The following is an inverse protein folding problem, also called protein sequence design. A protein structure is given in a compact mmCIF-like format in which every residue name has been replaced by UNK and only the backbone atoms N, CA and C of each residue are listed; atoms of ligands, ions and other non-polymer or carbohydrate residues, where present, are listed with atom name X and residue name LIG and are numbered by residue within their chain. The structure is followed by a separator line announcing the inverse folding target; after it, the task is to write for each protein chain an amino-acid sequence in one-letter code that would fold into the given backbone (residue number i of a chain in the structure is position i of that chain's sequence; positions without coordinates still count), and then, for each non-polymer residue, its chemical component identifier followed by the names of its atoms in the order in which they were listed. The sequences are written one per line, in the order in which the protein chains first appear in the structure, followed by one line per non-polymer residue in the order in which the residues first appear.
data_IF_259501467006
#
_entry.id   IF_259501467006
#
_cell.length_a   1.000
_cell.length_b   1.000
_cell.length_c   1.000
_cell.angle_alpha   90.00
_cell.angle_beta   90.00
_cell.angle_gamma   90.00
#
_symmetry.space_group_name_H-M   'P 1'
#
loop_
_entity.id
_entity.type
_entity.pdbx_description
1 polymer ?
#
# COMPACT_ATOMS: atom_id res chain seq x y z
N UNK A 1 28.89 52.53 44.81
CA UNK A 1 29.28 51.29 44.25
C UNK A 1 28.98 50.44 45.73
N UNK A 2 27.83 49.15 44.99
CA UNK A 2 27.71 47.96 45.76
C UNK A 2 27.88 47.20 45.51
N UNK A 3 28.64 46.30 46.40
CA UNK A 3 29.35 44.97 46.16
C UNK A 3 28.42 44.14 47.16
N UNK A 4 28.11 42.83 46.18
CA UNK A 4 27.23 41.48 46.82
C UNK A 4 27.84 40.69 47.59
N UNK A 5 26.95 40.68 48.58
CA UNK A 5 27.76 39.51 49.31
C UNK A 5 26.81 38.44 48.86
N UNK A 6 27.85 37.63 49.60
CA UNK A 6 28.27 35.71 49.29
C UNK A 6 26.71 35.08 49.45
N UNK A 7 26.53 33.85 48.59
CA UNK A 7 25.34 32.94 48.85
C UNK A 7 25.88 32.22 50.01
N UNK A 8 25.20 31.32 51.15
CA UNK A 8 25.83 30.52 52.13
C UNK A 8 24.83 29.73 51.46
N UNK A 9 25.63 28.43 51.56
CA UNK A 9 25.08 26.86 51.52
C UNK A 9 24.05 25.90 52.87
N UNK A 10 23.16 25.75 52.53
CA UNK A 10 22.33 24.94 53.55
C UNK A 10 21.56 23.56 52.62
N UNK A 11 21.98 22.87 53.08
CA UNK A 11 21.30 21.58 52.56
C UNK A 11 20.02 20.66 53.65
N UNK A 12 18.70 21.18 52.82
CA UNK A 12 17.82 20.78 53.34
C UNK A 12 17.17 19.06 52.62
N UNK A 13 16.73 18.41 53.23
CA UNK A 13 16.36 16.98 53.38
C UNK A 13 15.21 17.21 52.25
N UNK A 14 15.62 15.78 50.84
CA UNK A 14 14.71 15.09 50.18
C UNK A 14 13.70 14.59 50.84
N UNK A 15 12.53 15.19 50.53
CA UNK A 15 11.18 13.98 50.84
C UNK A 15 11.09 13.07 49.91
N UNK A 16 11.04 11.65 50.27
CA UNK A 16 10.82 10.89 49.52
C UNK A 16 9.28 10.87 48.14
N UNK A 17 9.50 10.86 47.18
CA UNK A 17 8.71 11.13 46.07
C UNK A 17 7.46 9.93 46.55
N UNK A 18 5.95 10.00 46.14
CA UNK A 18 5.31 9.17 46.40
C UNK A 18 5.16 7.76 45.34
N UNK A 19 5.47 6.66 46.10
CA UNK A 19 5.30 5.48 44.82
C UNK A 19 4.67 5.49 43.36
N UNK A 20 5.58 5.54 42.61
CA UNK A 20 4.76 4.83 41.05
C UNK A 20 3.66 3.78 41.64
N UNK A 21 2.52 3.83 41.26
CA UNK A 21 1.16 3.00 41.29
C UNK A 21 1.53 2.20 39.73
N UNK A 22 1.51 0.72 40.27
CA UNK A 22 2.13 -0.33 39.53
C UNK A 22 0.43 -0.11 38.23
N UNK A 23 0.62 -0.24 37.00
CA UNK A 23 -0.40 0.02 36.27
C UNK A 23 -0.82 -1.49 35.67
N UNK A 24 -0.81 -2.69 36.53
CA UNK A 24 -1.09 -4.23 36.03
C UNK A 24 -2.29 -4.27 36.31
N UNK A 25 -3.62 -3.66 36.53
CA UNK A 25 -4.64 -4.04 37.19
C UNK A 25 -5.90 -3.05 36.61
N UNK A 26 -5.67 -2.25 35.03
CA UNK A 26 -6.66 -2.08 34.35
C UNK A 26 -7.01 -3.38 33.67
N UNK A 27 -8.83 -3.61 34.49
CA UNK A 27 -9.67 -4.35 33.81
C UNK A 27 -10.09 -3.53 32.09
N UNK A 28 -9.96 -4.60 31.39
CA UNK A 28 -9.83 -4.42 29.76
C UNK A 28 -11.79 -3.60 29.60
N UNK A 29 -11.57 -2.27 29.09
CA UNK A 29 -12.75 -1.79 29.23
C UNK A 29 -13.57 -2.91 27.96
N UNK A 30 -15.08 -2.83 28.09
CA UNK A 30 -15.42 -3.62 26.97
C UNK A 30 -15.95 -3.00 26.01
N UNK A 31 -15.21 -3.46 24.88
CA UNK A 31 -15.66 -2.75 23.56
C UNK A 31 -16.80 -2.27 23.28
N UNK A 32 -17.06 -1.20 22.90
CA UNK A 32 -18.76 -1.35 22.32
C UNK A 32 -18.90 -2.44 21.16
N UNK A 33 -20.19 -2.96 21.51
CA UNK A 33 -20.79 -3.83 20.59
C UNK A 33 -20.89 -2.85 18.94
N UNK A 34 -19.98 -3.52 18.37
CA UNK A 34 -20.20 -2.96 16.37
C UNK A 34 -21.33 -2.62 16.08
N UNK A 35 -20.93 -1.10 16.05
CA UNK A 35 -22.47 -0.72 15.68
C UNK A 35 -22.88 -1.57 14.42
N UNK A 36 -24.96 -2.18 14.79
CA UNK A 36 -25.25 -2.40 13.41
C UNK A 36 -24.91 -2.37 12.68
N UNK A 37 -25.16 -2.60 10.91
CA UNK A 37 -24.47 -2.23 9.70
C UNK A 37 -25.60 -1.34 9.26
N UNK A 38 -25.16 0.55 8.94
CA UNK A 38 -25.71 0.68 8.52
C UNK A 38 -26.99 0.45 7.49
N UNK A 39 -26.96 -0.67 7.11
CA UNK A 39 -28.09 -1.33 6.53
C UNK A 39 -28.71 -2.04 6.46
N UNK A 40 -29.86 -2.53 6.57
CA UNK A 40 -30.38 -4.10 5.78
C UNK A 40 -29.66 -4.68 5.09
N UNK A 41 -29.57 -6.13 4.78
CA UNK A 41 -29.33 -6.81 3.58
C UNK A 41 -30.70 -6.71 2.43
N UNK A 42 -31.92 -6.15 2.75
CA UNK A 42 -32.68 -5.40 1.85
C UNK A 42 -32.40 -4.65 1.10
N UNK A 43 -31.94 -3.78 1.80
CA UNK A 43 -31.27 -1.85 1.38
C UNK A 43 -29.97 -2.29 0.54
N UNK A 44 -29.15 -3.24 0.77
CA UNK A 44 -27.92 -3.66 0.21
C UNK A 44 -28.00 -4.06 -0.93
N UNK A 45 -28.93 -5.43 -1.30
CA UNK A 45 -29.21 -5.25 -2.62
C UNK A 45 -29.83 -4.65 -3.16
N UNK A 46 -30.96 -3.87 -2.98
CA UNK A 46 -31.50 -2.84 -3.64
C UNK A 46 -30.34 -1.63 -4.24
N UNK A 47 -29.40 -1.57 -3.56
CA UNK A 47 -28.50 -0.52 -3.94
C UNK A 47 -27.30 -0.85 -5.04
N UNK A 48 -27.27 -2.14 -4.67
CA UNK A 48 -26.04 -3.17 -6.03
C UNK A 48 -26.97 -2.93 -6.63
N UNK A 49 -28.34 -3.80 -7.06
CA UNK A 49 -29.24 -3.37 -8.17
C UNK A 49 -29.33 -2.20 -8.86
N UNK A 50 -29.68 -1.42 -8.31
CA UNK A 50 -29.41 0.43 -9.20
C UNK A 50 -28.23 0.50 -9.49
N UNK A 51 -26.93 0.04 -8.79
CA UNK A 51 -25.73 -0.06 -9.13
C UNK A 51 -26.00 -0.69 -11.03
N UNK A 52 -26.61 -2.05 -10.79
CA UNK A 52 -26.66 -2.74 -11.81
C UNK A 52 -27.18 -2.00 -12.77
N UNK A 53 -27.88 -1.92 -13.03
CA UNK A 53 -29.33 -1.27 -13.55
C UNK A 53 -28.54 0.46 -14.59
N UNK A 54 -27.53 1.03 -13.56
CA UNK A 54 -26.87 2.11 -14.25
C UNK A 54 -25.75 1.85 -14.70
N UNK A 55 -25.08 0.65 -14.52
CA UNK A 55 -23.38 0.72 -14.85
C UNK A 55 -23.69 -1.31 -14.77
N UNK A 56 -24.62 -1.93 -16.61
CA UNK A 56 -24.65 -3.01 -16.43
C UNK A 56 -23.67 -3.82 -16.40
N UNK A 57 -22.15 -3.59 -16.99
CA UNK A 57 -21.20 -3.87 -17.30
C UNK A 57 -19.97 -2.84 -16.53
N UNK A 58 -19.59 -2.79 -15.37
CA UNK A 58 -18.53 -2.18 -15.36
C UNK A 58 -17.12 -3.05 -15.26
N UNK A 59 -16.48 -1.75 -16.25
CA UNK A 59 -14.71 -2.35 -16.13
C UNK A 59 -14.07 -1.39 -15.43
N UNK A 60 -12.90 -2.08 -14.88
CA UNK A 60 -11.55 -0.83 -14.46
C UNK A 60 -10.65 -0.20 -15.37
N UNK A 61 -10.35 0.95 -14.91
CA UNK A 61 -9.92 1.95 -15.71
C UNK A 61 -8.40 2.15 -16.12
N UNK A 62 -7.84 1.18 -15.62
CA UNK A 62 -6.45 0.78 -16.05
C UNK A 62 -6.21 0.13 -17.27
N UNK A 63 -5.67 0.98 -18.51
CA UNK A 63 -5.18 -0.07 -19.56
C UNK A 63 -3.94 -0.87 -19.80
N UNK A 64 -4.61 -2.12 -19.92
CA UNK A 64 -3.81 -3.04 -20.22
C UNK A 64 -4.07 -3.93 -21.33
N UNK A 65 -3.27 -4.93 -22.04
CA UNK A 65 -3.42 -5.35 -23.49
C UNK A 65 -3.63 -6.51 -23.02
N UNK A 66 -2.50 -7.59 -22.17
CA UNK A 66 -2.83 -9.40 -21.07
C UNK A 66 -2.74 -8.94 -19.93
N UNK A 67 -2.78 -10.24 -19.12
CA UNK A 67 -3.06 -10.25 -17.96
C UNK A 67 -1.78 -9.90 -17.55
N UNK A 68 -0.63 -9.89 -18.02
CA UNK A 68 0.86 -9.56 -17.19
C UNK A 68 0.55 -8.28 -17.08
N UNK A 69 0.46 -7.17 -18.29
CA UNK A 69 0.41 -5.80 -18.47
C UNK A 69 -1.06 -5.48 -17.24
N UNK A 70 -1.98 -5.99 -17.17
CA UNK A 70 -2.77 -5.70 -16.05
C UNK A 70 -2.09 -5.83 -14.40
N UNK A 71 -1.49 -6.90 -14.17
CA UNK A 71 -1.12 -7.14 -13.20
C UNK A 71 0.25 -6.19 -12.77
N UNK A 72 0.84 -5.38 -13.54
CA UNK A 72 1.31 -4.51 -13.66
C UNK A 72 1.04 -3.11 -13.80
N UNK A 73 -0.20 -2.67 -14.11
CA UNK A 73 -0.62 -1.83 -13.94
C UNK A 73 -1.54 -1.56 -12.20
N UNK A 74 -1.75 -2.46 -11.58
CA UNK A 74 -2.34 -2.21 -10.51
C UNK A 74 -1.13 -2.56 -9.39
N UNK A 75 -0.05 -3.49 -9.70
CA UNK A 75 0.78 -2.83 -8.51
C UNK A 75 1.81 -1.88 -8.60
N UNK A 76 1.55 -0.67 -9.60
CA UNK A 76 1.52 0.52 -10.04
C UNK A 76 0.94 1.33 -9.70
N UNK A 77 -0.20 1.28 -9.23
CA UNK A 77 -1.77 1.95 -8.67
C UNK A 77 -1.86 2.18 -7.28
N UNK A 78 -0.94 1.56 -6.41
CA UNK A 78 -0.75 1.53 -4.82
C UNK A 78 -0.27 2.79 -5.24
N UNK A 79 -1.24 3.49 -4.21
CA UNK A 79 -0.57 5.26 -4.37
C UNK A 79 -0.58 6.27 -5.33
N UNK A 80 -1.04 5.59 -6.10
CA UNK A 80 -1.60 6.42 -7.63
C UNK A 80 -2.49 6.40 -7.99
N UNK A 81 -3.22 7.30 -9.35
CA UNK A 81 -4.20 7.63 -9.78
C UNK A 81 -3.69 7.23 -10.97
N UNK A 82 -5.25 6.48 -11.78
CA UNK A 82 -5.61 5.85 -12.71
C UNK A 82 -4.99 6.11 -13.57
N UNK A 83 -5.33 7.83 -14.18
CA UNK A 83 -4.59 8.25 -15.22
C UNK A 83 -3.33 8.67 -15.26
N UNK A 84 -2.55 8.68 -13.96
CA UNK A 84 -0.67 9.10 -13.88
C UNK A 84 -0.26 7.51 -14.38
N UNK A 85 -0.71 6.08 -13.72
CA UNK A 85 -0.62 4.85 -13.97
C UNK A 85 -0.76 4.64 -15.64
N UNK A 86 -1.93 5.27 -16.27
CA UNK A 86 -1.91 5.25 -17.99
C UNK A 86 -1.11 5.65 -18.25
N UNK A 87 -0.76 6.70 -18.45
CA UNK A 87 0.53 7.60 -18.80
C UNK A 87 1.81 7.05 -19.07
N UNK A 88 1.63 6.59 -17.72
CA UNK A 88 3.17 6.19 -17.57
C UNK A 88 3.51 4.64 -18.53
N UNK A 89 2.54 3.73 -18.07
CA UNK A 89 2.50 2.38 -18.54
C UNK A 89 1.98 2.24 -20.15
N UNK A 90 1.54 3.28 -20.94
CA UNK A 90 1.33 2.94 -22.65
C UNK A 90 2.64 3.25 -23.22
N UNK A 91 3.66 3.69 -22.51
CA UNK A 91 5.02 3.86 -22.81
C UNK A 91 5.88 2.39 -23.00
N UNK A 92 5.89 1.97 -21.54
CA UNK A 92 6.05 0.88 -20.93
C UNK A 92 5.91 -0.54 -21.27
N UNK A 93 4.43 -0.32 -21.92
CA UNK A 93 4.08 -1.51 -22.11
C UNK A 93 4.34 -1.88 -24.04
N UNK A 94 4.64 -0.91 -24.43
CA UNK A 94 5.05 -1.12 -25.82
C UNK A 94 6.61 -1.43 -25.97
N UNK A 95 7.28 -1.21 -24.84
CA UNK A 95 8.41 -1.80 -24.96
C UNK A 95 8.50 -3.13 -24.00
N UNK A 96 7.93 -3.35 -22.93
CA UNK A 96 7.93 -4.72 -22.39
C UNK A 96 6.77 -4.99 -21.79
N UNK A 97 5.59 -5.79 -22.49
CA UNK A 97 4.70 -6.26 -22.21
C UNK A 97 4.61 -7.75 -22.06
N UNK A 98 5.49 -8.27 -21.87
CA UNK A 98 5.77 -9.87 -20.84
C UNK A 98 7.03 -10.27 -19.68
N UNK A 99 6.66 -10.46 -19.14
CA UNK A 99 7.70 -10.92 -18.06
C UNK A 99 9.55 -10.83 -18.78
N UNK A 100 9.65 -11.39 -19.31
CA UNK A 100 10.69 -11.65 -20.15
C UNK A 100 11.47 -10.06 -20.81
N UNK A 101 10.39 -9.56 -21.54
CA UNK A 101 10.59 -8.54 -21.83
C UNK A 101 10.90 -7.53 -21.23
N UNK A 102 10.13 -7.17 -19.49
CA UNK A 102 10.52 -6.12 -18.55
C UNK A 102 11.76 -6.58 -18.25
N UNK A 103 12.09 -7.72 -17.87
CA UNK A 103 13.32 -8.40 -16.62
C UNK A 103 14.49 -7.69 -18.03
N UNK A 104 14.84 -8.31 -19.35
CA UNK A 104 15.50 -7.72 -20.31
C UNK A 104 15.68 -6.06 -20.46
N UNK A 105 14.43 -5.28 -20.15
CA UNK A 105 14.57 -3.54 -20.17
C UNK A 105 15.30 -3.36 -18.72
N UNK A 106 14.74 -4.42 -17.83
CA UNK A 106 16.11 -3.60 -16.50
C UNK A 106 15.51 -2.95 -15.96
N UNK A 107 15.43 -2.78 -14.44
CA UNK A 107 15.16 -1.93 -13.34
C UNK A 107 15.30 -0.09 -13.85
N UNK A 108 16.41 -0.07 -14.08
CA UNK A 108 16.58 1.45 -14.39
C UNK A 108 16.33 1.91 -15.28
N UNK A 109 15.99 1.31 -16.67
CA UNK A 109 15.27 1.87 -17.54
C UNK A 109 13.53 1.80 -17.10
N UNK A 110 13.19 0.37 -17.04
CA UNK A 110 11.73 0.73 -16.12
C UNK A 110 11.17 1.55 -14.92
N UNK A 111 12.76 2.38 -14.11
CA UNK A 111 12.32 3.31 -13.60
C UNK A 111 11.96 4.66 -14.07
N UNK A 112 12.92 4.77 -15.10
CA UNK A 112 12.28 5.73 -16.29
C UNK A 112 11.34 6.56 -16.85
N UNK A 113 10.84 4.85 -17.31
CA UNK A 113 8.95 4.86 -18.07
C UNK A 113 8.32 5.56 -16.70
N UNK A 114 8.37 4.88 -15.35
CA UNK A 114 7.24 5.69 -14.29
C UNK A 114 7.73 6.30 -13.74
N UNK A 115 8.91 6.82 -13.67
CA UNK A 115 9.38 7.99 -13.19
C UNK A 115 8.48 9.15 -12.41
N UNK A 116 7.35 9.01 -12.78
CA UNK A 116 5.96 10.32 -12.69
C UNK A 116 5.23 9.85 -11.55
N UNK A 117 5.16 8.21 -11.29
CA UNK A 117 4.30 7.61 -10.43
C UNK A 117 5.21 7.96 -8.75
N UNK A 118 4.21 8.08 -7.68
CA UNK A 118 4.88 8.03 -6.74
C UNK A 118 5.84 6.30 -6.28
N UNK A 119 6.62 6.84 -5.68
CA UNK A 119 7.52 5.77 -4.68
C UNK A 119 8.05 4.58 -6.16
N UNK A 120 8.26 5.38 -7.30
CA UNK A 120 8.61 4.48 -8.37
C UNK A 120 9.86 3.51 -8.55
N UNK A 121 10.73 4.16 -7.06
CA UNK A 121 12.07 3.27 -7.19
C UNK A 121 11.67 1.49 -6.60
N UNK A 122 10.84 1.81 -5.54
CA UNK A 122 10.76 0.47 -5.32
C UNK A 122 9.62 -0.15 -5.74
N UNK A 123 8.59 0.56 -6.90
CA UNK A 123 7.51 -0.36 -7.41
C UNK A 123 9.05 -0.84 -8.96
N UNK A 124 9.60 0.26 -9.37
CA UNK A 124 10.70 -0.92 -10.33
C UNK A 124 11.35 -2.17 -9.92
N UNK A 125 11.73 -1.88 -8.83
CA UNK A 125 12.75 -3.29 -8.44
C UNK A 125 11.30 -3.75 -7.93
N UNK A 126 10.23 -3.72 -7.96
CA UNK A 126 9.19 -4.88 -7.78
C UNK A 126 8.72 -5.82 -8.91
N UNK A 127 8.53 -4.66 -9.99
CA UNK A 127 8.04 -5.42 -11.14
C UNK A 127 9.55 -6.05 -12.02
N UNK A 128 10.34 -5.50 -11.66
CA UNK A 128 11.71 -6.69 -11.95
C UNK A 128 11.72 -8.40 -11.31
N UNK A 129 11.34 -7.81 -9.93
CA UNK A 129 11.56 -9.35 -9.08
C UNK A 129 10.11 -10.34 -9.16
N UNK A 130 9.11 -9.78 -9.15
CA UNK A 130 7.36 -9.92 -9.51
C UNK A 130 7.73 -11.03 -11.50
N UNK A 131 8.64 -9.94 -12.76
CA UNK A 131 8.81 -10.38 -13.73
C UNK A 131 9.79 -11.95 -13.51
N UNK A 132 10.68 -11.94 -12.82
CA UNK A 132 11.78 -13.11 -12.26
C UNK A 132 10.77 -14.13 -11.90
N UNK A 133 10.02 -13.40 -10.53
CA UNK A 133 9.58 -14.85 -9.86
C UNK A 133 7.91 -15.70 -10.80
N UNK A 134 7.44 -14.52 -11.88
CA UNK A 134 6.83 -15.20 -12.83
C UNK A 134 7.46 -16.34 -13.79
N UNK A 135 8.74 -15.62 -14.54
CA UNK A 135 9.81 -16.41 -15.33
C UNK A 135 9.83 -17.96 -14.36
N UNK A 136 10.74 -17.96 -13.33
CA UNK A 136 10.79 -19.36 -12.25
C UNK A 136 9.84 -19.97 -12.00
N UNK A 137 8.72 -19.57 -11.18
CA UNK A 137 7.51 -20.35 -10.45
C UNK A 137 6.59 -20.37 -11.58
N UNK A 138 6.34 -19.61 -12.38
CA UNK A 138 5.22 -19.75 -13.31
C UNK A 138 5.48 -19.86 -14.97
N UNK A 139 6.51 -20.07 -15.21
CA UNK A 139 6.77 -20.17 -16.86
C UNK A 139 6.50 -19.08 -17.62
N UNK A 140 6.58 -17.48 -16.87
CA UNK A 140 6.36 -16.40 -17.38
C UNK A 140 4.81 -15.98 -17.62
N UNK A 141 3.76 -16.79 -17.10
CA UNK A 141 2.54 -16.74 -17.26
C UNK A 141 2.14 -16.24 -16.03
N UNK A 142 1.12 -15.35 -15.75
CA UNK A 142 -0.04 -15.04 -14.43
C UNK A 142 -0.27 -15.93 -13.85
N UNK A 143 -0.35 -16.04 -12.71
CA UNK A 143 -1.45 -17.55 -12.35
C UNK A 143 -2.87 -17.04 -11.87
N UNK A 144 -3.73 -17.79 -11.95
CA UNK A 144 -5.56 -17.59 -12.32
C UNK A 144 -5.65 -17.57 -10.84
N UNK A 145 -4.90 -18.00 -9.94
CA UNK A 145 -5.27 -18.30 -8.47
C UNK A 145 -5.25 -17.04 -7.45
N UNK A 146 -5.65 -16.71 -6.29
CA UNK A 146 -5.39 -15.65 -5.59
C UNK A 146 -4.11 -15.85 -4.93
N UNK A 147 -4.12 -16.95 -3.93
CA UNK A 147 -2.89 -17.60 -2.88
C UNK A 147 -1.62 -17.05 -4.03
N UNK A 148 -1.66 -17.50 -4.49
CA UNK A 148 -0.26 -17.42 -5.98
C UNK A 148 -0.03 -16.17 -5.92
N UNK A 149 -0.88 -15.46 -6.92
CA UNK A 149 -0.50 -13.81 -7.20
C UNK A 149 -0.46 -12.95 -5.50
N UNK A 150 -1.19 -13.43 -4.29
CA UNK A 150 -0.26 -12.78 -3.18
C UNK A 150 0.97 -12.90 -2.68
N UNK A 151 1.62 -14.07 -3.27
CA UNK A 151 3.19 -14.66 -3.22
C UNK A 151 4.55 -13.13 -4.02
N UNK A 152 3.69 -13.17 -5.30
CA UNK A 152 4.23 -11.85 -5.77
C UNK A 152 4.80 -10.61 -5.53
N UNK A 153 5.99 -10.28 -5.67
CA UNK A 153 6.84 -9.45 -5.17
C UNK A 153 5.77 -7.77 -5.41
N UNK A 154 5.27 -7.06 -4.49
CA UNK A 154 3.96 -6.02 -5.00
C UNK A 154 2.81 -5.80 -5.04
N UNK A 155 1.96 -7.53 -4.83
CA UNK A 155 0.88 -7.98 -4.65
C UNK A 155 0.27 -7.69 -3.87
#
# INVERSE_FOLDING_TARGET
MASPKSKDSSLSKKEPLPARRDGSNAKPRPRPARSALRYSPAEVKEIFRRFSVQRPEPKGELEHVNAFTLLVAVVLSAQATDVGVNKATRALFRAADTPHKMLALGEARVGEYIRTIGLWRNKAKNLIALSQALIRDHGGEVPDNRDELVKLPGV
#
